data_IF_534856922610
#
_entry.id   IF_534856922610
#
_cell.length_a   1.000
_cell.length_b   1.000
_cell.length_c   1.000
_cell.angle_alpha   90.00
_cell.angle_beta   90.00
_cell.angle_gamma   90.00
#
_symmetry.space_group_name_H-M   'P 1'
#
loop_
_entity.id
_entity.type
_entity.pdbx_description
1 polymer ?
#
# COMPACT_ATOMS: atom_id res chain seq x y z
N UNK A 1 -6.88 -3.57 -14.19
CA UNK A 1 -8.09 -3.00 -14.32
C UNK A 1 -8.40 -3.49 -12.74
N UNK A 2 -9.00 -2.83 -11.71
CA UNK A 2 -9.60 -2.62 -10.60
C UNK A 2 -10.17 -3.78 -10.61
N UNK A 3 -10.39 -4.90 -9.78
CA UNK A 3 -11.93 -5.65 -9.20
C UNK A 3 -12.27 -5.21 -8.73
N UNK A 4 -13.99 -5.19 -9.29
CA UNK A 4 -15.06 -4.74 -8.56
C UNK A 4 -15.06 -5.21 -7.00
N UNK A 5 -14.54 -6.68 -6.92
CA UNK A 5 -14.77 -7.57 -5.82
C UNK A 5 -13.52 -7.47 -4.65
N UNK A 6 -12.87 -6.17 -5.33
CA UNK A 6 -11.55 -6.03 -4.05
C UNK A 6 -12.38 -5.09 -3.01
N UNK A 7 -12.21 -5.38 -1.84
CA UNK A 7 -11.98 -4.76 -0.62
C UNK A 7 -10.67 -4.49 -0.12
N UNK A 8 -10.53 -3.34 0.33
CA UNK A 8 -9.21 -2.96 0.62
C UNK A 8 -8.97 -3.03 2.36
N UNK A 9 -7.92 -3.97 3.04
CA UNK A 9 -8.01 -4.48 4.29
C UNK A 9 -7.05 -3.45 4.65
N UNK A 10 -6.95 -3.30 5.88
CA UNK A 10 -5.74 -2.73 7.28
C UNK A 10 -5.36 -3.73 7.81
N UNK A 11 -3.41 -3.72 7.07
CA UNK A 11 -2.29 -4.34 7.48
C UNK A 11 -1.91 -3.77 9.11
N UNK A 12 -0.75 -3.95 9.40
CA UNK A 12 -0.28 -3.39 10.72
C UNK A 12 0.89 -3.70 10.54
N UNK A 13 1.57 -2.74 10.52
CA UNK A 13 3.58 -2.17 9.93
C UNK A 13 4.26 -3.14 11.36
N UNK A 14 5.08 -3.76 10.78
CA UNK A 14 5.95 -4.30 11.90
C UNK A 14 6.21 -3.19 13.31
N UNK A 15 6.07 -3.62 14.45
CA UNK A 15 5.84 -3.77 15.71
C UNK A 15 4.71 -2.55 15.84
N UNK A 16 3.30 -2.98 14.96
CA UNK A 16 2.61 -2.58 15.69
C UNK A 16 2.19 -1.01 15.39
N UNK A 17 2.47 -0.03 15.16
CA UNK A 17 2.73 1.25 15.79
C UNK A 17 1.89 2.07 14.12
N UNK A 18 1.26 1.55 13.25
CA UNK A 18 0.77 2.34 11.98
C UNK A 18 0.34 0.94 11.59
N UNK A 19 -1.28 1.21 11.23
CA UNK A 19 -2.30 0.63 10.56
C UNK A 19 -2.01 1.65 8.86
N UNK A 20 -2.09 0.47 8.09
CA UNK A 20 -1.85 1.24 6.82
C UNK A 20 -3.13 0.05 5.43
N UNK A 21 -3.08 0.89 4.45
CA UNK A 21 -3.82 -0.09 3.22
C UNK A 21 -3.48 0.72 1.98
N UNK A 22 -3.94 -0.02 0.82
CA UNK A 22 -3.98 0.42 -0.26
C UNK A 22 -5.07 0.73 -1.28
N UNK A 23 -5.60 1.87 -1.10
CA UNK A 23 -6.53 2.69 -2.13
C UNK A 23 -6.23 3.05 -3.95
N UNK A 24 -6.98 2.37 -4.73
CA UNK A 24 -6.92 2.71 -5.88
C UNK A 24 -8.06 3.31 -6.67
N UNK A 25 -9.04 4.15 -5.70
CA UNK A 25 -9.79 4.88 -6.10
C UNK A 25 -10.93 5.36 -5.20
N UNK A 26 -11.56 6.35 -5.36
CA UNK A 26 -12.51 6.85 -4.42
C UNK A 26 -13.19 6.31 -3.37
N UNK A 27 -13.92 4.90 -4.05
CA UNK A 27 -14.95 4.08 -3.15
C UNK A 27 -13.88 3.29 -2.56
N UNK A 28 -12.77 2.47 -3.07
CA UNK A 28 -11.51 2.36 -1.70
C UNK A 28 -11.38 3.10 -0.29
N UNK A 29 -11.00 4.38 -0.81
CA UNK A 29 -10.87 5.30 0.23
C UNK A 29 -12.28 5.43 1.14
N UNK A 30 -13.32 5.83 0.27
CA UNK A 30 -14.91 5.84 1.34
C UNK A 30 -15.04 4.54 2.04
N UNK A 31 -14.58 3.55 1.47
CA UNK A 31 -14.52 2.09 1.95
C UNK A 31 -13.88 1.60 3.68
N UNK A 32 -12.16 2.63 3.46
CA UNK A 32 -11.49 2.53 4.57
C UNK A 32 -11.89 3.60 5.43
N UNK A 33 -12.33 5.03 4.87
CA UNK A 33 -12.87 5.45 6.25
C UNK A 33 -14.49 5.54 6.35
N UNK A 34 -15.58 4.47 5.85
CA UNK A 34 -16.72 4.24 7.27
C UNK A 34 -16.47 4.19 8.59
N UNK A 35 -14.93 3.65 8.86
CA UNK A 35 -14.91 3.39 10.28
C UNK A 35 -14.24 5.15 10.81
N UNK A 36 -13.93 5.82 9.81
CA UNK A 36 -13.28 7.13 10.54
C UNK A 36 -14.18 8.11 9.80
N UNK A 37 -14.39 9.09 10.75
CA UNK A 37 -15.79 10.26 10.08
C UNK A 37 -14.90 11.63 9.95
N UNK A 38 -14.15 11.49 8.94
CA UNK A 38 -13.25 12.77 7.43
C UNK A 38 -13.27 11.69 6.13
N UNK A 39 -13.54 11.42 5.05
CA UNK A 39 -12.96 10.91 3.85
C UNK A 39 -12.45 12.03 3.36
N UNK A 40 -11.42 11.70 2.80
CA UNK A 40 -10.55 12.52 2.39
C UNK A 40 -9.84 12.97 0.77
N UNK A 41 -10.00 13.50 -0.17
CA UNK A 41 -10.29 13.27 -2.02
C UNK A 41 -9.17 12.00 -2.33
N UNK A 42 -9.63 11.13 -3.10
CA UNK A 42 -8.01 10.32 -3.53
C UNK A 42 -7.54 10.79 -4.64
N UNK A 43 -6.20 11.04 -4.65
CA UNK A 43 -5.18 11.83 -5.39
C UNK A 43 -5.16 13.04 -5.26
N UNK A 44 -5.56 13.84 -4.17
CA UNK A 44 -5.80 15.50 -4.02
C UNK A 44 -4.57 15.99 -4.42
N UNK A 45 -3.42 15.29 -4.23
CA UNK A 45 -1.72 15.95 -4.84
C UNK A 45 -1.66 15.98 -6.34
N UNK A 46 -2.31 15.09 -7.27
CA UNK A 46 -1.90 15.46 -8.68
C UNK A 46 -0.81 14.41 -9.28
N UNK A 47 -0.18 13.18 -8.10
CA UNK A 47 0.71 12.32 -8.62
C UNK A 47 -0.30 11.42 -8.37
N UNK A 48 0.98 10.09 -9.21
CA UNK A 48 1.12 9.09 -9.93
C UNK A 48 0.64 7.73 -8.16
N UNK A 49 1.29 8.02 -7.68
CA UNK A 49 0.85 7.93 -6.04
C UNK A 49 1.11 8.78 -4.90
N UNK A 50 0.41 8.38 -3.62
CA UNK A 50 0.95 9.40 -2.49
C UNK A 50 0.45 8.51 -1.16
N UNK A 51 0.86 8.88 0.05
CA UNK A 51 0.20 8.29 1.43
C UNK A 51 -0.13 9.44 1.84
N UNK A 52 -1.20 9.48 2.25
CA UNK A 52 -2.17 9.77 3.13
C UNK A 52 -2.23 9.71 4.39
N UNK A 53 -1.98 10.52 5.75
CA UNK A 53 -2.10 9.91 7.09
C UNK A 53 -3.24 10.44 8.19
N UNK A 54 -3.93 9.82 8.69
CA UNK A 54 -4.88 9.88 10.00
C UNK A 54 -4.64 9.52 11.32
N UNK A 55 -5.89 10.08 12.26
CA UNK A 55 -5.28 10.04 13.67
C UNK A 55 -3.62 9.95 14.41
N UNK A 56 -3.11 11.56 13.62
CA UNK A 56 -1.75 11.74 14.14
C UNK A 56 -0.48 10.62 13.45
N UNK A 57 -1.08 10.38 12.10
CA UNK A 57 -0.09 9.22 11.76
C UNK A 57 -0.43 7.66 12.31
N UNK A 58 -1.56 7.54 13.16
CA UNK A 58 -1.79 6.24 13.38
C UNK A 58 -2.29 4.92 12.04
N UNK A 59 -2.62 5.84 11.18
CA UNK A 59 -3.18 5.17 10.05
C UNK A 59 -2.70 5.68 8.97
N UNK A 60 -2.22 4.86 7.81
CA UNK A 60 -1.76 5.62 6.36
C UNK A 60 -2.64 5.14 5.24
N UNK A 61 -2.99 5.65 4.41
CA UNK A 61 -3.69 5.03 3.12
C UNK A 61 -2.47 5.26 2.37
N UNK A 62 -2.15 4.44 1.82
CA UNK A 62 -1.32 4.06 0.03
C UNK A 62 -2.24 4.41 -0.91
N UNK A 63 -2.01 5.67 -1.64
CA UNK A 63 -2.85 5.83 -3.03
C UNK A 63 -2.41 5.67 -4.05
N UNK A 64 -2.48 4.81 -5.53
CA UNK A 64 -1.72 4.59 -6.45
C UNK A 64 -3.00 4.54 -7.82
N UNK A 65 -2.76 5.47 -8.52
CA UNK A 65 -3.79 6.08 -9.68
C UNK A 65 -4.27 5.16 -10.98
N UNK A 66 -5.00 5.31 -12.25
CA UNK A 66 -4.34 4.84 -13.00
C UNK A 66 -3.22 4.14 -13.88
N UNK A 67 -2.97 3.16 -13.74
CA UNK A 67 -1.72 2.59 -13.88
C UNK A 67 -1.45 1.82 -15.24
N UNK A 68 -2.77 2.46 -16.12
CA UNK A 68 -2.82 1.61 -17.61
C UNK A 68 -1.35 1.81 -19.05
N UNK A 69 -1.23 2.69 -18.26
CA UNK A 69 0.59 3.20 -19.05
C UNK A 69 1.43 2.79 -18.48
N UNK A 70 1.38 1.60 -17.12
CA UNK A 70 2.71 1.62 -16.47
C UNK A 70 2.84 -0.05 -16.58
N UNK A 71 4.21 -0.35 -16.84
CA UNK A 71 3.99 -1.72 -16.43
C UNK A 71 4.04 -2.09 -15.31
N UNK A 72 4.24 -3.44 -14.59
CA UNK A 72 4.36 -4.12 -13.32
C UNK A 72 5.74 -3.44 -12.51
N UNK A 73 7.12 -3.51 -13.28
CA UNK A 73 7.95 -3.03 -12.21
C UNK A 73 7.76 -1.59 -12.04
N UNK A 74 7.41 -0.88 -12.98
CA UNK A 74 7.08 0.65 -12.58
C UNK A 74 6.20 1.26 -11.96
N UNK A 75 4.74 0.15 -11.54
CA UNK A 75 3.75 0.10 -10.39
C UNK A 75 4.85 -0.31 -9.18
N UNK A 76 5.50 -1.42 -8.75
CA UNK A 76 5.71 -1.60 -7.67
C UNK A 76 7.10 -1.03 -7.43
N UNK A 77 7.84 -0.07 -8.14
CA UNK A 77 8.88 1.08 -7.95
C UNK A 77 8.27 2.50 -7.63
N UNK A 78 6.83 2.64 -7.79
CA UNK A 78 5.92 3.57 -7.05
C UNK A 78 5.49 3.19 -5.95
N UNK A 79 4.90 1.72 -5.63
CA UNK A 79 4.41 1.33 -4.02
C UNK A 79 5.80 1.43 -3.01
N UNK A 80 6.83 0.50 -3.90
CA UNK A 80 7.84 0.54 -2.99
C UNK A 80 8.45 2.14 -2.55
N UNK A 81 8.04 3.41 -3.21
CA UNK A 81 8.29 4.35 -2.99
C UNK A 81 7.45 5.03 -1.94
N UNK A 82 5.71 4.63 -1.83
CA UNK A 82 5.35 4.80 -0.61
C UNK A 82 5.27 3.97 0.29
N UNK A 83 6.09 2.54 0.37
CA UNK A 83 6.12 1.94 1.67
C UNK A 83 7.33 2.83 2.43
N UNK A 84 8.13 3.53 1.42
CA UNK A 84 9.36 4.45 2.55
C UNK A 84 8.72 4.78 3.09
N UNK A 85 7.66 6.04 2.73
CA UNK A 85 6.84 7.04 3.26
C UNK A 85 6.13 6.30 4.66
N UNK A 86 5.65 5.27 4.21
CA UNK A 86 4.52 4.51 5.66
C UNK A 86 5.86 3.98 6.28
N UNK A 87 6.60 3.84 6.23
CA UNK A 87 7.91 3.35 7.25
C UNK A 87 8.66 4.56 8.03
N UNK A 88 8.68 5.82 7.61
CA UNK A 88 8.83 6.99 8.12
C UNK A 88 7.92 7.68 9.21
N UNK A 89 6.78 6.86 8.74
CA UNK A 89 5.45 7.36 9.75
C UNK A 89 5.94 6.46 11.18
N UNK A 90 6.08 5.43 10.89
CA UNK A 90 5.68 4.16 11.75
C UNK A 90 7.34 4.73 12.29
N UNK A 91 8.49 5.03 12.11
CA UNK A 91 9.87 5.67 12.97
C UNK A 91 9.04 6.71 14.07
N UNK A 92 8.67 7.27 13.50
CA UNK A 92 8.01 9.01 14.08
C UNK A 92 7.16 8.42 14.99
N UNK A 93 6.29 7.64 14.93
CA UNK A 93 5.41 6.90 15.62
C UNK A 93 5.85 6.34 16.98
N UNK A 94 6.55 5.38 16.67
CA UNK A 94 7.71 4.98 17.72
C UNK A 94 8.50 5.26 18.32
N UNK A 95 8.91 6.64 17.94
CA UNK A 95 9.68 7.70 18.80
C UNK A 95 11.47 7.44 18.47
N UNK A 96 11.74 6.96 17.70
CA UNK A 96 12.67 6.19 16.90
C UNK A 96 13.64 7.20 15.86
N UNK A 97 15.04 7.22 16.44
CA UNK A 97 15.48 8.74 15.59
C UNK A 97 16.29 8.09 14.96
N UNK A 98 17.02 6.72 15.42
CA UNK A 98 18.39 6.35 14.85
C UNK A 98 18.23 4.43 14.57
N UNK A 99 17.60 4.11 14.05
CA UNK A 99 17.04 2.59 13.67
C UNK A 99 18.17 1.87 12.96
N UNK A 100 18.50 0.90 12.93
CA UNK A 100 19.53 0.33 12.27
C UNK A 100 19.33 -0.42 11.31
N UNK A 101 20.00 -0.48 9.96
CA UNK A 101 20.01 -0.42 8.80
C UNK A 101 19.23 -1.13 8.34
N UNK A 102 19.61 -2.65 8.65
CA UNK A 102 18.93 -3.66 8.91
C UNK A 102 17.33 -3.34 9.25
N UNK A 103 17.22 -2.89 10.48
CA UNK A 103 15.66 -2.67 10.76
C UNK A 103 14.96 -1.85 9.84
N UNK A 104 15.33 -1.12 9.17
CA UNK A 104 14.88 -0.23 8.47
C UNK A 104 14.47 -0.88 6.72
N UNK A 105 16.07 -1.34 6.49
CA UNK A 105 15.45 -2.14 5.36
C UNK A 105 14.05 -3.32 5.45
N UNK A 106 14.53 -3.87 6.18
CA UNK A 106 13.41 -5.14 6.47
C UNK A 106 12.08 -4.46 6.78
N UNK A 107 11.83 -3.38 7.16
CA UNK A 107 10.61 -2.65 7.74
C UNK A 107 10.44 -2.14 6.33
N UNK A 108 11.06 -1.70 5.41
CA UNK A 108 10.46 -0.95 4.07
C UNK A 108 10.11 -2.51 3.55
N UNK A 109 10.92 -3.39 3.08
CA UNK A 109 10.78 -4.45 2.78
C UNK A 109 9.25 -5.14 2.55
N UNK A 110 9.25 -5.03 4.12
CA UNK A 110 7.98 -5.82 4.47
C UNK A 110 6.55 -5.04 4.23
N UNK A 111 6.48 -3.95 4.57
CA UNK A 111 5.60 -2.63 3.93
C UNK A 111 5.60 -2.93 2.42
N UNK A 112 6.34 -2.71 1.69
CA UNK A 112 6.48 -2.85 0.18
C UNK A 112 5.58 -4.27 -0.57
N UNK A 113 6.33 -5.39 0.42
CA UNK A 113 5.82 -6.68 -0.43
C UNK A 113 4.37 -6.82 -0.03
N UNK A 114 3.85 -5.99 1.16
CA UNK A 114 2.18 -6.26 1.94
C UNK A 114 1.24 -5.08 0.70
N UNK A 115 2.62 -4.19 0.23
CA UNK A 115 1.54 -3.54 -0.88
C UNK A 115 1.82 -4.48 -2.09
N UNK A 116 2.21 -4.77 -2.71
CA UNK A 116 2.45 -5.38 -3.74
C UNK A 116 1.36 -6.42 -4.22
N UNK A 117 1.24 -7.36 -2.66
CA UNK A 117 0.18 -7.90 -2.69
C UNK A 117 -1.65 -7.83 -2.65
N UNK A 118 -1.39 -6.60 -2.26
CA UNK A 118 -2.49 -5.75 -2.04
C UNK A 118 -3.10 -5.14 -3.52
N UNK A 119 -2.23 -4.69 -4.33
CA UNK A 119 -2.07 -4.29 -5.76
C UNK A 119 -2.45 -5.65 -6.52
N UNK A 120 -1.75 -6.44 -6.60
CA UNK A 120 -2.13 -7.57 -7.42
C UNK A 120 -3.45 -8.43 -6.51
N UNK A 121 -3.58 -8.29 -5.63
CA UNK A 121 -5.13 -8.68 -5.44
C UNK A 121 -6.43 -7.86 -5.32
N UNK A 122 -5.94 -6.59 -5.81
CA UNK A 122 -6.78 -5.74 -6.60
C UNK A 122 -6.80 -5.77 -7.77
N UNK A 123 -6.46 -6.63 -9.04
CA UNK A 123 -6.49 -6.72 -10.45
C UNK A 123 -7.27 -7.63 -10.54
N UNK A 124 -8.21 -7.28 -11.47
CA UNK A 124 -8.77 -8.46 -12.42
C UNK A 124 -8.25 -9.68 -12.87
N UNK A 125 -8.49 -10.79 -12.20
CA UNK A 125 -7.58 -11.75 -12.22
C UNK A 125 -8.36 -12.31 -13.80
N UNK A 126 -7.27 -12.42 -14.89
CA UNK A 126 -7.80 -12.70 -16.24
C UNK A 126 -8.00 -14.75 -15.65
N UNK A 127 -9.20 -14.74 -15.87
CA UNK A 127 -9.25 -16.44 -16.05
C UNK A 127 -8.35 -17.02 -17.23
N UNK A 128 -7.20 -17.34 -16.51
CA UNK A 128 -6.34 -18.16 -17.93
C UNK A 128 -4.76 -18.37 -17.50
N UNK A 129 -4.29 -17.93 -16.50
CA UNK A 129 -3.07 -18.68 -16.29
C UNK A 129 -2.96 -19.30 -15.01
N UNK A 130 -3.37 -20.13 -14.73
CA UNK A 130 -2.76 -21.74 -13.76
C UNK A 130 -1.05 -21.25 -14.04
N UNK A 131 -0.95 -20.73 -12.85
CA UNK A 131 0.72 -20.69 -13.03
C UNK A 131 1.24 -21.91 -13.17
N UNK A 132 1.55 -22.34 -14.58
CA UNK A 132 2.74 -23.48 -14.65
C UNK A 132 3.65 -23.56 -13.37
N UNK A 133 3.33 -24.16 -12.52
CA UNK A 133 4.23 -24.95 -11.43
C UNK A 133 5.51 -25.71 -12.52
N UNK A 134 6.38 -25.04 -12.22
CA UNK A 134 7.85 -25.57 -12.47
C UNK A 134 7.57 -27.32 -11.80
N UNK A 135 7.05 -28.12 -12.53
CA UNK A 135 7.46 -29.33 -12.53
C UNK A 135 8.19 -29.85 -13.18
N UNK A 136 9.47 -30.80 -12.59
CA UNK A 136 10.92 -31.32 -12.87
C UNK A 136 11.59 -30.06 -12.41
N UNK A 137 12.17 -30.47 -10.76
CA UNK A 137 13.27 -31.24 -10.29
C UNK A 137 13.02 -32.13 -9.44
#
# INVERSE_FOLDING_TARGET
>A
MISTDYVPEWYISPFQHVKYALARNQLHMDLLFEDMGKADQFLDMGSDAQVSTFSDGAYAIVQIGDTSDKDQIQVYGLLLHEAVHVWQFVKRRMGERDPSVEFEAYSIQAIAQDLFEMFEASEVKKHGVEGSKAEQL
#
